data_IF_722998212877
#
_entry.id   IF_722998212877
#
_cell.length_a   1.000
_cell.length_b   1.000
_cell.length_c   1.000
_cell.angle_alpha   90.00
_cell.angle_beta   90.00
_cell.angle_gamma   90.00
#
_symmetry.space_group_name_H-M   'P 1'
#
loop_
_entity.id
_entity.type
_entity.pdbx_description
1 polymer ?
#
# COMPACT_ATOMS: atom_id res chain seq x y z
N UNK A 1 -27.65 0.04 -17.32
CA UNK A 1 -26.80 -0.08 -16.45
C UNK A 1 -25.16 0.48 -16.14
N UNK A 2 -25.24 1.26 -14.76
CA UNK A 2 -24.08 2.27 -14.91
C UNK A 2 -23.08 1.88 -13.99
N UNK A 3 -23.75 2.13 -12.87
CA UNK A 3 -23.64 1.59 -11.09
C UNK A 3 -21.86 0.49 -11.27
N UNK A 4 -22.22 -0.39 -11.56
CA UNK A 4 -20.85 -1.58 -11.73
C UNK A 4 -19.76 -0.76 -12.44
N UNK A 5 -19.97 0.31 -13.43
CA UNK A 5 -18.75 0.83 -14.01
C UNK A 5 -18.39 2.03 -13.34
N UNK A 6 -18.94 2.65 -12.88
CA UNK A 6 -18.66 3.88 -11.92
C UNK A 6 -18.11 3.07 -11.05
N UNK A 7 -18.34 2.05 -10.18
CA UNK A 7 -17.91 1.04 -8.93
C UNK A 7 -16.73 0.72 -8.91
N UNK A 8 -15.94 0.14 -9.91
CA UNK A 8 -14.77 -0.62 -10.45
C UNK A 8 -14.00 0.75 -10.73
N UNK A 9 -14.30 1.91 -11.32
CA UNK A 9 -13.70 3.41 -11.73
C UNK A 9 -13.14 3.77 -10.22
N UNK A 10 -13.88 3.64 -9.56
CA UNK A 10 -13.68 4.44 -8.13
C UNK A 10 -12.74 3.58 -7.35
N UNK A 11 -12.79 2.33 -7.42
CA UNK A 11 -12.17 1.85 -6.83
C UNK A 11 -10.70 1.65 -7.05
N UNK A 12 -10.58 1.30 -8.43
CA UNK A 12 -9.29 1.65 -9.14
C UNK A 12 -8.19 3.15 -8.50
N UNK A 13 -9.17 4.13 -8.31
CA UNK A 13 -8.82 5.35 -8.34
C UNK A 13 -8.60 5.40 -6.89
N UNK A 14 -9.04 4.78 -5.49
CA UNK A 14 -8.99 4.46 -4.56
C UNK A 14 -7.44 3.65 -4.29
N UNK A 15 -7.10 3.09 -5.21
CA UNK A 15 -6.09 1.98 -5.20
C UNK A 15 -5.04 2.85 -5.51
N UNK A 16 -5.09 3.30 -6.62
CA UNK A 16 -3.72 4.78 -7.01
C UNK A 16 -3.70 5.29 -6.28
N UNK A 17 -4.72 6.05 -5.18
CA UNK A 17 -4.82 7.31 -3.86
C UNK A 17 -4.00 6.39 -2.96
N UNK A 18 -3.59 5.55 -2.78
CA UNK A 18 -3.16 4.53 -1.49
C UNK A 18 -1.91 4.64 -1.75
N UNK A 19 -1.23 3.91 -2.98
CA UNK A 19 -0.62 3.74 -3.37
C UNK A 19 0.37 4.93 -4.02
N UNK A 20 0.03 6.22 -4.26
CA UNK A 20 0.55 7.42 -4.30
C UNK A 20 0.85 7.59 -2.51
N UNK A 21 -0.07 7.50 -1.64
CA UNK A 21 -0.06 7.92 -0.24
C UNK A 21 0.94 7.33 0.26
N UNK A 22 1.27 5.94 0.04
CA UNK A 22 2.61 5.46 0.45
C UNK A 22 3.62 5.83 0.15
N UNK A 23 3.65 6.27 -1.31
CA UNK A 23 4.73 6.58 -2.05
C UNK A 23 5.33 7.93 -0.85
N UNK A 24 4.10 8.94 -1.15
CA UNK A 24 4.54 10.14 -0.89
C UNK A 24 3.98 10.64 0.84
N UNK A 25 3.84 9.86 1.26
CA UNK A 25 3.99 10.43 3.13
C UNK A 25 4.27 9.25 3.88
N UNK A 26 3.95 8.37 3.97
CA UNK A 26 4.44 6.81 4.59
C UNK A 26 6.11 6.86 4.29
N UNK A 27 6.44 6.34 3.42
CA UNK A 27 7.35 5.99 2.77
C UNK A 27 8.60 7.23 3.16
N UNK A 28 8.51 8.28 3.11
CA UNK A 28 9.41 9.38 3.15
C UNK A 28 9.78 9.42 4.79
N UNK A 29 8.94 8.95 5.74
CA UNK A 29 8.88 8.95 7.09
C UNK A 29 10.59 8.16 7.32
N UNK A 30 10.67 7.32 6.29
CA UNK A 30 11.89 5.95 6.93
C UNK A 30 12.85 5.89 5.85
N UNK A 31 12.77 7.26 4.75
CA UNK A 31 13.49 7.12 3.60
C UNK A 31 14.10 8.54 3.93
N UNK A 32 15.82 8.71 3.43
CA UNK A 32 15.81 9.74 2.77
C UNK A 32 15.19 10.58 1.87
N UNK A 33 14.66 11.76 1.91
CA UNK A 33 13.24 12.45 1.01
C UNK A 33 13.14 12.39 0.04
N UNK A 34 14.50 12.71 -0.83
CA UNK A 34 14.36 12.59 -1.78
C UNK A 34 14.16 10.61 -2.78
N UNK A 35 14.76 9.80 -1.77
CA UNK A 35 14.27 8.35 -2.82
C UNK A 35 12.75 7.87 -2.26
N UNK A 36 11.93 8.39 -1.90
CA UNK A 36 10.78 7.99 -1.58
C UNK A 36 9.44 8.38 -2.49
N UNK A 37 10.32 9.39 -3.31
CA UNK A 37 9.31 9.67 -4.28
C UNK A 37 8.99 8.54 -5.27
N UNK A 38 7.94 8.27 -5.79
CA UNK A 38 7.41 7.29 -6.63
C UNK A 38 8.11 5.68 -6.87
N UNK A 39 8.59 5.18 -5.76
CA UNK A 39 8.72 4.17 -5.37
C UNK A 39 7.64 2.77 -5.02
N UNK A 40 6.39 3.48 -5.08
CA UNK A 40 5.28 2.18 -5.76
C UNK A 40 3.98 3.04 -5.83
N UNK A 41 4.23 3.13 -7.28
CA UNK A 41 3.45 3.90 -7.82
C UNK A 41 2.36 2.76 -9.13
N UNK A 42 1.60 2.31 -8.76
CA UNK A 42 0.55 1.31 -9.52
C UNK A 42 0.32 2.06 -11.00
N UNK A 43 0.62 1.13 -12.02
CA UNK A 43 -0.03 1.47 -13.49
C UNK A 43 -1.32 0.97 -13.48
N UNK A 44 -1.85 1.12 -15.16
CA UNK A 44 -2.95 0.72 -15.48
C UNK A 44 -3.02 -0.54 -15.64
N UNK A 45 -1.68 -1.16 -16.52
CA UNK A 45 -1.33 -2.79 -16.15
C UNK A 45 -1.95 -3.46 -15.12
N UNK A 46 -0.87 -2.67 -13.86
CA UNK A 46 -1.04 -3.34 -12.81
C UNK A 46 -2.98 -3.49 -12.21
N UNK A 47 -3.51 -2.52 -12.12
CA UNK A 47 -5.09 -2.60 -12.42
C UNK A 47 -5.54 -3.46 -13.44
N UNK A 48 -5.15 -4.08 -14.22
CA UNK A 48 -6.41 -4.87 -14.95
C UNK A 48 -5.74 -6.38 -14.67
N UNK A 49 -5.11 -6.57 -13.54
CA UNK A 49 -5.25 -7.58 -12.93
C UNK A 49 -6.65 -7.68 -11.61
N UNK A 50 -7.11 -6.48 -11.76
CA UNK A 50 -8.33 -6.43 -10.70
C UNK A 50 -9.43 -6.07 -11.38
N UNK A 51 -10.16 -7.57 -12.05
CA UNK A 51 -11.27 -7.70 -12.55
C UNK A 51 -12.45 -7.66 -11.62
N UNK A 52 -12.95 -7.64 -10.35
CA UNK A 52 -13.93 -7.72 -9.24
C UNK A 52 -13.99 -6.55 -8.20
N UNK A 53 -14.73 -6.01 -8.04
CA UNK A 53 -14.97 -5.26 -7.10
C UNK A 53 -14.22 -6.04 -5.27
N UNK A 54 -14.72 -7.80 -5.36
CA UNK A 54 -14.17 -8.39 -4.42
C UNK A 54 -12.25 -8.37 -4.70
N UNK A 55 -11.46 -8.29 -5.36
CA UNK A 55 -10.41 -8.25 -6.05
C UNK A 55 -9.77 -6.86 -5.23
N UNK A 56 -10.20 -5.65 -5.79
CA UNK A 56 -10.27 -4.33 -5.62
C UNK A 56 -10.74 -4.31 -4.24
N UNK A 57 -11.37 -4.77 -3.43
CA UNK A 57 -11.73 -4.59 -2.20
C UNK A 57 -10.65 -5.25 -1.30
N UNK A 58 -9.59 -6.48 -1.70
CA UNK A 58 -9.13 -7.12 -0.90
C UNK A 58 -7.62 -6.18 -1.39
N UNK A 59 -7.15 -5.64 -2.43
CA UNK A 59 -6.33 -5.34 -2.48
C UNK A 59 -6.19 -3.59 -1.56
N UNK A 60 -7.84 -2.85 -2.02
CA UNK A 60 -7.60 -1.78 -0.78
C UNK A 60 -7.62 -1.81 0.41
N UNK A 61 -7.61 -3.30 1.34
CA UNK A 61 -7.78 -3.79 2.56
C UNK A 61 -6.37 -4.24 2.70
N UNK A 62 -5.63 -4.55 1.79
CA UNK A 62 -4.33 -5.03 2.15
C UNK A 62 -3.08 -3.60 2.01
N UNK A 63 -3.64 -2.79 1.28
CA UNK A 63 -2.64 -1.26 1.22
C UNK A 63 -3.30 -0.37 2.79
N UNK A 64 -4.42 -0.28 2.93
CA UNK A 64 -4.78 0.32 3.93
C UNK A 64 -4.10 -0.55 5.41
N UNK A 65 -4.05 -1.48 5.64
CA UNK A 65 -3.18 -2.44 6.73
C UNK A 65 -1.88 -1.69 6.88
N UNK A 66 -1.39 -2.26 5.50
CA UNK A 66 0.14 -1.58 5.34
C UNK A 66 0.37 -0.11 5.88
N UNK A 67 -0.17 0.67 5.05
CA UNK A 67 -0.46 2.46 5.60
C UNK A 67 -0.58 2.61 7.16
N UNK A 68 -1.72 1.61 7.44
CA UNK A 68 -1.93 1.91 9.09
C UNK A 68 -1.13 1.32 9.97
N UNK A 69 -0.32 0.00 9.71
CA UNK A 69 0.58 -0.62 10.50
C UNK A 69 1.90 0.54 10.31
N UNK A 70 2.12 0.67 9.31
CA UNK A 70 3.66 1.70 9.00
C UNK A 70 3.35 3.06 10.04
N UNK A 71 2.23 3.42 10.04
CA UNK A 71 1.91 5.04 10.96
C UNK A 71 1.79 4.51 12.42
N UNK A 72 1.36 3.59 12.71
CA UNK A 72 1.49 3.29 14.22
C UNK A 72 2.40 3.98 14.89
N UNK A 73 2.52 4.74 15.97
CA UNK A 73 3.67 5.09 16.36
C UNK A 73 4.89 4.27 17.43
N UNK A 74 4.00 3.26 17.30
CA UNK A 74 5.12 1.74 18.06
C UNK A 74 4.99 0.88 17.04
N UNK A 75 5.18 0.82 15.95
CA UNK A 75 5.73 -0.44 14.87
C UNK A 75 6.93 -1.22 15.58
N UNK A 76 6.28 -1.97 15.74
CA UNK A 76 6.36 -3.69 16.19
C UNK A 76 6.15 -4.56 15.51
N UNK A 77 7.60 -6.14 15.68
CA UNK A 77 7.44 -7.53 15.24
C UNK A 77 5.60 -8.03 15.24
N UNK A 78 5.52 -7.82 16.12
CA UNK A 78 3.65 -8.12 16.14
C UNK A 78 2.78 -8.10 15.14
N UNK A 79 3.54 -6.93 14.31
CA UNK A 79 2.36 -6.69 13.11
C UNK A 79 2.77 -7.50 11.85
N UNK A 80 3.69 -8.26 12.16
CA UNK A 80 4.67 -8.91 11.11
C UNK A 80 3.92 -9.94 10.06
N UNK A 81 3.35 -10.63 10.81
CA UNK A 81 1.84 -11.72 10.23
C UNK A 81 1.02 -10.95 9.53
N UNK A 82 0.47 -10.05 9.95
CA UNK A 82 -0.51 -9.40 9.23
C UNK A 82 -0.22 -7.85 8.63
N UNK A 83 1.45 -8.01 8.36
CA UNK A 83 1.88 -6.97 7.44
C UNK A 83 2.36 -8.19 5.79
N UNK A 84 2.85 -9.35 6.14
CA UNK A 84 3.19 -10.47 5.54
C UNK A 84 1.92 -11.02 4.40
N UNK A 85 1.03 -11.10 5.33
CA UNK A 85 -0.44 -11.52 4.70
C UNK A 85 -0.93 -10.67 3.87
N UNK A 86 -0.98 -9.20 4.30
CA UNK A 86 -1.30 -8.09 3.26
C UNK A 86 -0.13 -7.94 2.25
N UNK A 87 1.07 -8.33 2.40
CA UNK A 87 2.17 -8.25 1.19
C UNK A 87 1.98 -9.56 0.03
N UNK A 88 1.50 -10.56 0.68
CA UNK A 88 1.14 -11.57 -0.45
C UNK A 88 0.21 -11.39 -1.07
N UNK A 89 -0.98 -11.11 -0.33
CA UNK A 89 -2.36 -10.27 -1.17
C UNK A 89 -2.17 -9.51 -2.31
N UNK A 90 -1.54 -8.49 -2.23
CA UNK A 90 -0.83 -7.48 -3.24
C UNK A 90 -0.19 -8.68 -3.97
N UNK A 91 1.08 -9.24 -4.17
CA UNK A 91 1.59 -10.02 -4.67
C UNK A 91 0.81 -11.26 -6.00
N UNK A 92 -0.63 -11.97 -5.22
CA UNK A 92 -1.28 -12.18 -5.92
C UNK A 92 -1.83 -11.47 -7.24
N UNK A 93 -2.03 -10.23 -7.05
CA UNK A 93 -2.51 -9.32 -7.80
C UNK A 93 -1.60 -8.47 -8.52
N UNK A 94 -0.32 -9.38 -8.21
CA UNK A 94 1.00 -8.92 -9.06
C UNK A 94 1.68 -7.28 -8.68
N UNK A 95 1.29 -7.56 -7.56
CA UNK A 95 1.80 -6.35 -7.10
C UNK A 95 2.71 -6.19 -5.95
N UNK A 96 3.73 -5.42 -6.13
CA UNK A 96 5.37 -6.15 -5.53
C UNK A 96 5.50 -4.53 -4.78
N UNK A 97 5.03 -5.05 -3.39
CA UNK A 97 5.52 -4.48 -2.10
C UNK A 97 7.20 -4.69 -1.97
N UNK A 98 7.57 -3.62 -2.40
CA UNK A 98 9.13 -2.78 -2.06
C UNK A 98 10.14 -2.99 -1.01
N UNK A 99 9.34 -3.66 0.17
CA UNK A 99 10.22 -3.50 1.32
C UNK A 99 9.74 -4.43 2.82
N UNK A 100 10.72 -5.12 3.46
CA UNK A 100 10.00 -5.95 4.07
C UNK A 100 9.74 -5.59 5.76
N UNK A 101 9.23 -5.55 6.70
CA UNK A 101 8.30 -4.91 7.59
C UNK A 101 9.87 -4.27 8.47
N UNK A 102 10.41 -5.10 8.64
CA UNK A 102 12.15 -4.76 9.39
C UNK A 102 13.01 -3.93 9.05
N UNK A 103 13.04 -3.17 7.50
CA UNK A 103 13.54 -2.46 7.13
C UNK A 103 12.94 -1.23 7.96
N UNK A 104 10.98 -1.15 8.43
CA UNK A 104 10.85 0.05 8.85
C UNK A 104 11.03 0.48 10.07
N UNK A 105 10.92 -1.01 11.07
CA UNK A 105 11.68 -0.80 12.37
C UNK A 105 12.68 -0.56 12.55
N UNK A 106 13.77 -1.07 11.75
CA UNK A 106 15.38 -0.74 11.96
C UNK A 106 15.26 1.34 11.79
N UNK A 107 13.86 1.45 11.16
CA UNK A 107 14.40 3.11 10.79
C UNK A 107 13.22 3.66 11.27
N UNK A 108 13.30 3.70 12.38
CA UNK A 108 12.03 4.54 13.32
C UNK A 108 11.65 6.02 12.51
N UNK A 109 10.56 5.95 12.66
CA UNK A 109 10.19 7.22 11.63
C UNK A 109 10.86 8.48 12.26
N UNK A 110 11.00 9.39 11.17
CA UNK A 110 11.86 10.38 12.00
C UNK A 110 10.17 11.42 12.88
N UNK A 111 10.13 11.51 13.61
CA UNK A 111 9.50 12.61 14.66
C UNK A 111 9.39 14.19 14.04
N UNK A 112 8.64 14.32 13.11
CA UNK A 112 8.83 15.92 12.77
C UNK A 112 7.94 16.48 13.93
N UNK A 113 9.08 16.65 15.32
CA UNK A 113 8.69 17.84 16.24
C UNK A 113 8.27 18.91 15.98
#
# INVERSE_FOLDING_TARGET
MVMIISSTIEQEEKIKSLSKYLSQHVFPRYLDSQKGENLFLLNEETLENIESLHDASRVITALTTIISILETAHLSASYEELFMDSVETLRSYRIAFPFPLSFFIERKPVEFS
#
